data_IF_548436365745
#
_entry.id   IF_548436365745
#
_cell.length_a   1.000
_cell.length_b   1.000
_cell.length_c   1.000
_cell.angle_alpha   90.00
_cell.angle_beta   90.00
_cell.angle_gamma   90.00
#
_symmetry.space_group_name_H-M   'P 1'
#
loop_
_entity.id
_entity.type
_entity.pdbx_description
1 polymer ?
#
# COMPACT_ATOMS: atom_id res chain seq x y z
N UNK A 1 19.30 12.70 20.06
CA UNK A 1 18.60 12.78 18.72
C UNK A 1 17.50 12.47 18.20
N UNK A 2 16.35 12.74 18.76
CA UNK A 2 14.89 11.99 18.93
C UNK A 2 14.33 11.42 17.73
N UNK A 3 14.42 10.39 16.67
CA UNK A 3 14.05 10.23 15.65
C UNK A 3 12.67 10.03 15.66
N UNK A 4 11.79 11.07 15.43
CA UNK A 4 10.41 10.43 15.16
C UNK A 4 9.82 9.40 13.80
N UNK A 5 10.19 8.55 14.24
CA UNK A 5 9.95 7.05 13.61
C UNK A 5 8.63 7.02 13.95
N UNK A 6 7.53 7.20 13.01
CA UNK A 6 6.46 6.52 12.19
C UNK A 6 6.14 5.35 12.41
N UNK A 7 5.48 4.80 13.24
CA UNK A 7 5.52 3.26 13.58
C UNK A 7 4.52 2.66 12.71
N UNK A 8 4.91 2.05 11.51
CA UNK A 8 4.39 1.10 10.55
C UNK A 8 3.55 0.28 11.51
N UNK A 9 2.15 0.59 11.11
CA UNK A 9 1.06 -1.27 11.49
C UNK A 9 1.19 -1.99 10.06
N UNK A 10 1.22 -3.11 10.55
CA UNK A 10 1.19 -4.15 9.53
C UNK A 10 -0.03 -5.14 10.01
N UNK A 11 -0.98 -5.47 9.14
CA UNK A 11 -2.17 -5.97 9.29
C UNK A 11 -2.73 -7.22 8.25
N UNK A 12 -2.13 -8.15 8.81
CA UNK A 12 -2.76 -9.92 7.64
C UNK A 12 -3.39 -10.12 8.36
N UNK A 13 -4.38 -10.70 7.27
CA UNK A 13 -5.53 -11.63 7.59
C UNK A 13 -5.43 -12.92 6.33
N UNK A 14 -5.88 -14.15 6.28
CA UNK A 14 -5.76 -15.20 5.82
C UNK A 14 -6.77 -16.33 5.91
N UNK A 15 -7.73 -17.17 4.80
CA UNK A 15 -8.08 -18.23 5.17
C UNK A 15 -7.85 -19.07 5.59
N UNK A 16 -8.04 -19.75 6.45
CA UNK A 16 -7.84 -21.15 7.23
C UNK A 16 -8.39 -22.67 6.26
N UNK A 17 -8.84 -22.62 5.70
CA UNK A 17 -9.87 -23.34 5.18
C UNK A 17 -9.04 -23.60 3.48
N UNK A 18 -8.26 -23.24 3.20
CA UNK A 18 -7.10 -23.19 2.25
C UNK A 18 -6.12 -23.81 2.15
N UNK A 19 -5.52 -24.67 1.41
CA UNK A 19 -4.61 -24.96 1.17
C UNK A 19 -3.16 -24.56 0.02
N UNK A 20 -2.82 -23.38 0.51
CA UNK A 20 -2.09 -22.30 -0.34
C UNK A 20 -0.94 -22.95 -1.49
N UNK A 21 -0.81 -24.34 -1.23
CA UNK A 21 0.60 -25.19 -1.64
C UNK A 21 0.13 -25.73 -2.71
N UNK A 22 -1.16 -25.48 -2.98
CA UNK A 22 -2.00 -25.68 -4.81
C UNK A 22 -1.49 -25.04 -5.63
N UNK A 23 -1.35 -23.81 -4.84
CA UNK A 23 -0.98 -22.33 -6.28
C UNK A 23 0.33 -22.35 -6.24
N UNK A 24 0.75 -22.55 -7.49
CA UNK A 24 2.71 -22.80 -7.92
C UNK A 24 2.38 -20.84 -8.39
N UNK A 25 1.71 -20.62 -9.24
CA UNK A 25 1.66 -19.12 -10.36
C UNK A 25 0.89 -17.85 -9.77
N UNK A 26 1.70 -16.90 -10.06
CA UNK A 26 1.07 -15.63 -9.94
C UNK A 26 1.15 -14.71 -11.30
N UNK A 27 0.08 -13.73 -10.96
CA UNK A 27 0.42 -12.50 -11.69
C UNK A 27 -0.30 -11.01 -10.57
N UNK A 28 0.93 -9.94 -11.02
CA UNK A 28 -0.01 -8.91 -10.75
C UNK A 28 -0.70 -8.17 -11.78
N UNK A 29 -2.08 -7.79 -11.18
CA UNK A 29 -3.02 -6.81 -11.75
C UNK A 29 -2.73 -5.53 -12.28
N UNK A 30 -2.97 -4.95 -13.33
CA UNK A 30 -1.94 -3.72 -14.28
C UNK A 30 -2.82 -2.62 -13.38
N UNK A 31 -2.27 -2.34 -12.40
CA UNK A 31 -2.83 -1.22 -11.64
C UNK A 31 -2.54 0.29 -12.51
N UNK A 32 -3.42 0.77 -13.75
CA UNK A 32 -3.02 1.54 -14.52
C UNK A 32 -3.89 2.94 -13.84
N UNK A 33 -4.90 2.80 -13.10
CA UNK A 33 -5.56 3.70 -12.88
C UNK A 33 -5.61 4.17 -11.21
N UNK A 34 -5.00 3.58 -10.56
CA UNK A 34 -4.97 4.19 -9.02
C UNK A 34 -3.75 4.51 -8.33
N UNK A 35 -2.41 4.92 -8.89
CA UNK A 35 -1.41 5.93 -7.98
C UNK A 35 -2.00 7.07 -7.63
N UNK A 36 -1.71 7.28 -6.46
CA UNK A 36 -2.09 8.85 -5.96
C UNK A 36 -1.03 9.83 -6.62
N UNK A 37 -2.58 10.92 -6.86
CA UNK A 37 -1.39 12.23 -7.31
C UNK A 37 -0.74 12.79 -6.41
N UNK A 38 0.82 13.24 -7.25
CA UNK A 38 1.62 13.59 -6.19
C UNK A 38 2.69 12.64 -5.35
N UNK A 39 1.96 11.29 -5.45
CA UNK A 39 3.19 10.55 -5.31
C UNK A 39 4.50 10.23 -6.60
N UNK A 40 5.44 9.79 -6.17
CA UNK A 40 6.58 9.59 -7.06
C UNK A 40 6.47 8.10 -7.48
N UNK A 41 6.32 8.43 -8.90
CA UNK A 41 6.27 7.06 -10.22
C UNK A 41 7.10 6.10 -9.86
N UNK A 42 8.01 6.11 -8.92
CA UNK A 42 9.12 5.07 -8.70
C UNK A 42 8.93 4.46 -7.59
N UNK A 43 8.32 5.19 -6.96
CA UNK A 43 7.93 4.06 -6.23
C UNK A 43 6.42 2.85 -6.13
N UNK A 44 5.58 3.25 -7.41
CA UNK A 44 5.18 2.13 -8.16
C UNK A 44 5.78 0.86 -8.34
N UNK A 45 7.11 1.55 -9.57
CA UNK A 45 8.44 0.07 -9.58
C UNK A 45 8.27 0.05 -8.10
N UNK A 46 8.72 0.28 -7.53
CA UNK A 46 9.25 -0.58 -6.08
C UNK A 46 8.33 -1.34 -5.32
N UNK A 47 7.14 -0.84 -5.45
CA UNK A 47 6.01 -1.68 -4.60
C UNK A 47 5.94 -2.89 -5.26
N UNK A 48 5.69 -2.78 -6.87
CA UNK A 48 5.43 -4.04 -7.88
C UNK A 48 6.51 -5.20 -7.62
N UNK A 49 8.12 -4.47 -7.44
CA UNK A 49 9.29 -5.19 -7.33
C UNK A 49 9.49 -6.25 -6.20
N UNK A 50 8.50 -5.43 -4.72
CA UNK A 50 8.61 -5.56 -3.84
C UNK A 50 8.09 -6.88 -3.42
N UNK A 51 6.90 -6.95 -4.28
CA UNK A 51 5.73 -8.19 -4.23
C UNK A 51 6.52 -9.02 -4.99
N UNK A 52 6.57 -9.02 -5.87
CA UNK A 52 6.99 -10.25 -6.89
C UNK A 52 8.52 -10.67 -6.22
N UNK A 53 9.52 -10.18 -5.61
CA UNK A 53 10.82 -10.90 -4.78
C UNK A 53 10.23 -11.58 -3.72
N UNK A 54 9.12 -11.30 -2.82
CA UNK A 54 8.41 -11.35 -1.94
C UNK A 54 7.98 -12.98 -2.31
N UNK A 55 7.21 -13.28 -3.53
CA UNK A 55 6.74 -14.07 -4.01
C UNK A 55 7.22 -15.37 -4.50
N UNK A 56 8.32 -14.64 -5.62
CA UNK A 56 9.25 -15.49 -5.81
C UNK A 56 10.08 -16.41 -4.51
N UNK A 57 10.42 -15.82 -3.43
CA UNK A 57 11.22 -16.06 -2.04
C UNK A 57 10.69 -17.44 -1.99
N UNK A 58 8.88 -17.16 -1.76
CA UNK A 58 7.96 -18.22 -1.20
C UNK A 58 7.65 -19.23 -2.13
N UNK A 59 8.37 -19.28 -3.80
CA UNK A 59 8.16 -20.02 -4.37
C UNK A 59 7.40 -20.30 -5.70
N UNK A 60 6.74 -19.14 -5.49
CA UNK A 60 5.66 -18.85 -6.95
C UNK A 60 5.92 -18.20 -8.15
N UNK A 61 6.06 -18.67 -8.85
CA UNK A 61 6.51 -18.55 -10.15
C UNK A 61 5.60 -17.42 -11.64
N UNK A 62 5.84 -16.38 -11.73
CA UNK A 62 5.38 -15.14 -12.49
C UNK A 62 4.83 -15.99 -13.90
N UNK A 63 3.67 -15.81 -13.86
CA UNK A 63 2.88 -16.35 -15.34
C UNK A 63 1.65 -15.51 -15.73
N UNK A 64 1.48 -15.35 -16.88
CA UNK A 64 0.72 -14.73 -17.73
C UNK A 64 -1.29 -15.89 -17.31
N UNK A 65 -0.97 -17.35 -17.50
CA UNK A 65 -2.03 -17.92 -16.94
C UNK A 65 -1.57 -18.12 -16.06
N UNK A 66 -2.12 -18.00 -14.82
CA UNK A 66 -1.87 -18.10 -13.37
C UNK A 66 -2.82 -18.35 -12.28
N UNK A 67 -2.74 -19.50 -11.10
CA UNK A 67 -3.40 -19.46 -10.09
C UNK A 67 -3.76 -18.50 -9.41
N UNK A 68 -2.90 -17.64 -8.88
CA UNK A 68 -3.20 -16.13 -7.92
C UNK A 68 -3.06 -14.97 -8.77
N UNK A 69 -3.89 -14.15 -8.73
CA UNK A 69 -4.08 -12.95 -8.86
C UNK A 69 -3.81 -11.87 -7.61
N UNK A 70 -3.00 -11.11 -7.90
CA UNK A 70 -2.36 -10.32 -6.59
C UNK A 70 -2.85 -8.52 -7.38
N UNK A 71 -3.63 -8.15 -6.44
CA UNK A 71 -3.82 -6.71 -6.74
C UNK A 71 -3.44 -6.16 -5.30
N UNK A 72 -2.43 -4.80 -5.56
CA UNK A 72 -2.44 -3.84 -4.27
C UNK A 72 -2.88 -2.76 -5.05
N UNK A 73 -3.09 -1.31 -4.17
CA UNK A 73 -3.26 -0.32 -3.79
C UNK A 73 -3.00 0.63 -2.78
N UNK A 74 -2.27 1.50 -3.16
CA UNK A 74 -2.01 2.77 -2.19
C UNK A 74 -3.24 4.21 -2.18
N UNK A 75 -3.56 4.24 -1.07
CA UNK A 75 -4.20 5.21 -0.36
C UNK A 75 -3.41 6.40 0.40
N UNK A 76 -3.43 7.12 -0.14
CA UNK A 76 -2.90 9.04 0.73
C UNK A 76 -3.89 9.29 1.30
N UNK A 77 -4.00 9.59 2.87
CA UNK A 77 -5.16 10.04 3.57
C UNK A 77 -4.13 11.59 4.09
N UNK A 78 -4.98 12.81 3.20
CA UNK A 78 -4.40 14.05 3.54
C UNK A 78 -5.10 14.38 5.13
N UNK A 79 -4.90 14.64 5.83
CA UNK A 79 -5.32 15.24 6.79
C UNK A 79 -4.54 16.75 7.27
N UNK A 80 -5.80 17.56 6.33
CA UNK A 80 -5.76 19.10 6.82
C UNK A 80 -5.89 19.17 7.61
N UNK A 81 -5.40 19.72 8.94
CA UNK A 81 -5.32 20.78 9.83
C UNK A 81 -5.36 22.19 9.34
N UNK A 82 -7.10 21.65 9.76
CA UNK A 82 -6.99 23.79 9.25
C UNK A 82 -7.03 24.17 11.33
N UNK A 83 -5.75 24.99 10.52
CA UNK A 83 -5.73 25.73 11.94
C UNK A 83 -6.54 27.08 12.16
N UNK A 84 -7.85 26.58 13.11
CA UNK A 84 -8.58 27.54 13.55
C UNK A 84 -7.86 28.65 14.26
N UNK A 85 -7.82 30.00 13.26
CA UNK A 85 -6.96 31.30 13.95
C UNK A 85 -8.76 31.76 14.69
N UNK A 86 -8.64 31.20 15.74
CA UNK A 86 -9.85 31.96 16.85
C UNK A 86 -9.41 33.28 16.84
N UNK A 87 -10.42 34.09 15.87
CA UNK A 87 -9.31 35.37 15.91
C UNK A 87 -10.13 36.32 17.61
N UNK A 88 -8.93 36.64 18.79
CA UNK A 88 -8.88 36.88 19.99
C UNK A 88 -9.28 38.25 20.02
N UNK A 89 -10.12 38.67 19.14
CA UNK A 89 -10.55 40.80 19.29
C UNK A 89 -12.05 40.85 18.85
N UNK A 90 -12.92 39.78 19.32
CA UNK A 90 -14.12 40.79 19.36
C UNK A 90 -14.42 41.00 21.40
N UNK A 91 -13.69 42.03 21.78
CA UNK A 91 -13.84 42.74 22.95
C UNK A 91 -13.83 43.89 23.11
N UNK A 92 -14.31 44.14 22.44
CA UNK A 92 -14.81 45.93 22.34
C UNK A 92 -16.03 46.26 21.44
N UNK A 93 -17.02 45.98 22.14
CA UNK A 93 -18.22 46.81 21.97
C UNK A 93 -19.06 47.18 23.60
#
# INVERSE_FOLDING_TARGET
>A
MIQCKSSYKVISDKESNINFSRYTSFNIIDHNHNFPLGANPINKQRIERAVINELEKLGYEQKNDCDLIVAWFVKVDTKYEEAIYTNYYNRYI
#
